data_IF_788299423438
#
_entry.id   IF_788299423438
#
_cell.length_a   1.000
_cell.length_b   1.000
_cell.length_c   1.000
_cell.angle_alpha   90.00
_cell.angle_beta   90.00
_cell.angle_gamma   90.00
#
_symmetry.space_group_name_H-M   'P 1'
#
loop_
_entity.id
_entity.type
_entity.pdbx_description
1 polymer ?
#
# COMPACT_ATOMS: atom_id res chain seq x y z
N UNK A 1 -62.88 -93.98 35.09
CA UNK A 1 -61.88 -94.24 33.78
C UNK A 1 -60.82 -93.60 34.25
N UNK A 2 -59.41 -94.43 34.11
CA UNK A 2 -58.22 -94.03 35.18
C UNK A 2 -57.75 -92.94 34.16
N UNK A 3 -56.65 -92.75 35.23
CA UNK A 3 -55.12 -93.32 35.65
C UNK A 3 -54.60 -92.31 36.42
N UNK A 4 -53.55 -93.32 37.28
CA UNK A 4 -52.10 -92.97 38.12
C UNK A 4 -51.35 -92.79 37.22
N UNK A 5 -50.51 -91.32 36.79
CA UNK A 5 -49.12 -91.91 36.62
C UNK A 5 -48.06 -91.49 37.82
N UNK A 6 -47.48 -92.49 38.32
CA UNK A 6 -46.09 -92.23 38.87
C UNK A 6 -45.92 -90.86 39.43
N UNK A 7 -44.61 -91.40 40.58
CA UNK A 7 -44.07 -90.44 41.64
C UNK A 7 -42.21 -90.62 40.90
N UNK A 8 -42.09 -89.29 40.29
CA UNK A 8 -40.41 -88.94 39.82
C UNK A 8 -40.29 -88.43 38.74
N UNK A 9 -40.06 -87.07 38.77
CA UNK A 9 -39.05 -86.68 37.73
C UNK A 9 -38.49 -85.46 38.67
N UNK A 10 -37.23 -85.31 38.98
CA UNK A 10 -36.39 -84.83 39.47
C UNK A 10 -36.41 -83.54 38.75
N UNK A 11 -36.20 -82.14 39.30
CA UNK A 11 -35.99 -81.28 38.76
C UNK A 11 -34.68 -81.41 38.33
N UNK A 12 -34.35 -81.79 37.06
CA UNK A 12 -32.79 -81.51 36.83
C UNK A 12 -32.99 -79.83 36.74
N UNK A 13 -32.29 -79.11 37.65
CA UNK A 13 -32.01 -77.88 37.42
C UNK A 13 -30.36 -77.62 36.54
N UNK A 14 -30.37 -77.08 35.80
CA UNK A 14 -29.59 -76.51 34.49
C UNK A 14 -28.30 -76.61 35.89
N UNK A 15 -27.22 -77.44 34.63
CA UNK A 15 -25.80 -77.29 35.54
C UNK A 15 -25.54 -76.09 35.69
N UNK A 16 -24.83 -75.42 37.31
CA UNK A 16 -24.47 -74.03 37.13
C UNK A 16 -23.62 -73.82 35.90
N UNK A 17 -23.45 -73.14 35.30
CA UNK A 17 -22.29 -72.09 34.13
C UNK A 17 -20.73 -72.25 34.83
N UNK A 18 -20.22 -72.72 33.85
CA UNK A 18 -19.04 -73.33 33.93
C UNK A 18 -17.96 -72.00 34.35
N UNK A 19 -16.82 -72.00 34.87
CA UNK A 19 -16.21 -71.30 35.32
C UNK A 19 -15.75 -69.92 34.14
N UNK A 20 -15.19 -71.04 33.28
CA UNK A 20 -14.80 -70.30 31.96
C UNK A 20 -16.02 -69.44 31.31
N UNK A 21 -17.26 -69.80 31.32
CA UNK A 21 -18.48 -69.13 30.62
C UNK A 21 -18.76 -68.12 31.45
N UNK A 22 -18.57 -68.30 32.67
CA UNK A 22 -18.34 -66.52 33.34
C UNK A 22 -17.40 -65.73 33.09
N UNK A 23 -16.27 -66.72 32.93
CA UNK A 23 -15.10 -65.82 32.90
C UNK A 23 -15.20 -64.80 31.11
N UNK A 24 -15.85 -65.49 30.05
CA UNK A 24 -16.00 -65.31 28.81
C UNK A 24 -17.43 -63.92 28.84
N UNK A 25 -18.71 -64.42 29.66
CA UNK A 25 -19.22 -63.00 29.92
C UNK A 25 -18.68 -61.85 30.50
N UNK A 26 -18.05 -62.17 31.39
CA UNK A 26 -17.29 -60.94 32.23
C UNK A 26 -16.06 -60.45 31.24
N UNK A 27 -15.57 -61.01 30.54
CA UNK A 27 -14.51 -60.31 29.19
C UNK A 27 -15.49 -59.59 28.07
N UNK A 28 -16.89 -60.55 27.87
CA UNK A 28 -17.40 -59.60 26.77
C UNK A 28 -18.11 -58.30 27.54
N UNK A 29 -18.57 -58.40 28.65
CA UNK A 29 -19.01 -56.97 29.43
C UNK A 29 -17.90 -56.36 29.69
N UNK A 30 -16.75 -56.53 29.93
CA UNK A 30 -15.71 -55.55 30.01
C UNK A 30 -15.41 -55.00 28.45
N UNK A 31 -15.25 -55.79 27.52
CA UNK A 31 -15.08 -54.50 26.16
C UNK A 31 -16.55 -53.89 25.62
N UNK A 32 -17.26 -54.62 25.80
CA UNK A 32 -18.59 -53.41 25.74
C UNK A 32 -18.75 -52.49 26.20
N UNK A 33 -18.28 -52.22 27.91
CA UNK A 33 -18.11 -50.80 28.67
C UNK A 33 -16.94 -50.28 28.13
N UNK A 34 -16.03 -50.44 27.52
CA UNK A 34 -14.50 -50.01 26.88
C UNK A 34 -15.07 -49.42 25.69
N UNK A 35 -16.26 -50.41 25.02
CA UNK A 35 -15.98 -49.57 23.49
C UNK A 35 -17.58 -48.85 23.62
N UNK A 36 -18.35 -48.88 24.92
CA UNK A 36 -19.32 -47.81 25.05
C UNK A 36 -18.25 -46.48 25.26
N UNK A 37 -17.50 -46.48 26.54
CA UNK A 37 -16.55 -46.02 26.94
C UNK A 37 -15.91 -44.74 25.82
N UNK A 38 -15.26 -45.60 24.95
CA UNK A 38 -14.76 -44.77 23.70
C UNK A 38 -15.67 -44.43 22.84
N UNK A 39 -16.81 -44.95 22.60
CA UNK A 39 -17.84 -44.05 21.63
C UNK A 39 -18.25 -42.74 22.86
N UNK A 40 -18.64 -42.69 24.19
CA UNK A 40 -19.10 -41.92 24.61
C UNK A 40 -17.98 -40.75 24.61
N UNK A 41 -16.80 -41.23 24.68
CA UNK A 41 -15.59 -39.92 24.70
C UNK A 41 -15.23 -39.32 23.16
N UNK A 42 -15.64 -40.14 22.19
CA UNK A 42 -15.33 -39.54 20.60
C UNK A 42 -16.39 -38.73 20.39
N UNK A 43 -17.73 -38.63 21.02
CA UNK A 43 -19.31 -38.24 20.74
C UNK A 43 -18.93 -36.84 21.52
N UNK A 44 -18.47 -36.63 22.87
CA UNK A 44 -17.97 -36.13 23.86
C UNK A 44 -17.12 -34.96 23.30
N UNK A 45 -15.77 -35.24 22.20
CA UNK A 45 -15.12 -34.53 22.04
C UNK A 45 -15.82 -33.73 20.36
N UNK A 46 -16.40 -34.61 19.60
CA UNK A 46 -17.06 -33.99 18.74
C UNK A 46 -17.94 -33.17 18.99
N UNK A 47 -18.97 -33.10 20.18
CA UNK A 47 -19.93 -32.25 20.91
C UNK A 47 -18.59 -30.66 20.72
N UNK A 48 -17.56 -30.67 21.70
CA UNK A 48 -17.01 -29.78 21.76
C UNK A 48 -16.10 -29.34 21.12
N UNK A 49 -15.68 -29.87 19.66
CA UNK A 49 -15.21 -29.46 18.44
C UNK A 49 -16.76 -28.72 17.52
N UNK A 50 -17.65 -29.61 17.61
CA UNK A 50 -18.76 -28.94 17.05
C UNK A 50 -19.05 -27.22 17.81
N UNK A 51 -18.89 -27.31 19.12
CA UNK A 51 -19.46 -26.02 20.02
C UNK A 51 -17.94 -25.00 19.80
N UNK A 52 -16.97 -25.40 19.48
CA UNK A 52 -15.68 -24.82 19.66
C UNK A 52 -16.31 -23.42 18.08
N UNK A 53 -16.24 -24.88 17.19
CA UNK A 53 -16.61 -24.07 15.35
C UNK A 53 -17.85 -23.30 15.39
N UNK A 54 -19.02 -23.60 16.10
CA UNK A 54 -19.94 -22.60 16.21
C UNK A 54 -19.67 -21.17 16.56
N UNK A 55 -18.81 -21.45 17.94
CA UNK A 55 -18.46 -19.95 18.76
C UNK A 55 -17.42 -19.49 17.84
N UNK A 56 -16.62 -20.17 16.82
CA UNK A 56 -15.40 -18.93 16.20
C UNK A 56 -16.73 -18.76 14.69
N UNK A 57 -17.53 -19.25 14.33
CA UNK A 57 -18.46 -19.06 13.36
C UNK A 57 -19.49 -17.77 13.49
N UNK A 58 -20.12 -17.54 14.80
CA UNK A 58 -20.60 -16.55 15.59
C UNK A 58 -19.64 -15.61 16.15
N UNK A 59 -18.55 -16.03 16.13
CA UNK A 59 -17.34 -14.43 16.44
C UNK A 59 -17.38 -13.25 15.04
N UNK A 60 -17.08 -14.46 13.59
CA UNK A 60 -17.31 -13.97 12.36
C UNK A 60 -17.86 -13.57 11.62
N UNK A 61 -18.87 -13.97 12.37
CA UNK A 61 -20.62 -13.22 11.67
C UNK A 61 -20.93 -11.91 12.66
N UNK A 62 -20.27 -11.52 13.80
CA UNK A 62 -20.33 -10.56 14.46
C UNK A 62 -19.07 -8.97 13.90
N UNK A 63 -18.01 -9.82 13.34
CA UNK A 63 -16.97 -9.11 12.79
C UNK A 63 -17.52 -8.94 11.42
N UNK A 64 -17.97 -9.80 10.39
CA UNK A 64 -19.22 -8.71 9.09
C UNK A 64 -19.81 -8.35 9.78
N UNK A 65 -20.60 -8.25 10.41
CA UNK A 65 -21.81 -7.27 10.86
C UNK A 65 -21.08 -5.98 11.07
N UNK A 66 -20.46 -5.50 12.20
CA UNK A 66 -18.95 -4.68 12.47
C UNK A 66 -18.93 -4.26 11.46
N UNK A 67 -17.87 -4.51 10.52
CA UNK A 67 -17.49 -4.12 9.29
C UNK A 67 -18.56 -4.04 8.16
N UNK A 68 -19.71 -4.42 8.14
CA UNK A 68 -20.56 -4.21 7.17
C UNK A 68 -21.63 -2.65 7.71
N UNK A 69 -21.37 -2.60 9.17
CA UNK A 69 -22.21 -1.29 9.87
C UNK A 69 -21.43 -0.21 9.22
N UNK A 70 -19.77 -0.37 9.73
CA UNK A 70 -19.17 0.77 9.53
C UNK A 70 -18.73 1.09 7.86
N UNK A 71 -18.81 -0.10 7.37
CA UNK A 71 -19.00 0.82 5.79
C UNK A 71 -20.39 1.44 5.12
N UNK A 72 -21.35 0.94 5.76
CA UNK A 72 -22.65 1.54 5.31
C UNK A 72 -22.64 2.98 6.14
N UNK A 73 -22.11 3.21 7.50
CA UNK A 73 -21.19 4.89 8.24
C UNK A 73 -20.86 5.38 7.53
N UNK A 74 -19.95 4.70 6.63
CA UNK A 74 -18.89 5.71 5.51
C UNK A 74 -19.28 5.93 4.40
N UNK A 75 -20.83 5.21 3.98
CA UNK A 75 -20.79 5.48 2.63
C UNK A 75 -21.74 6.64 2.81
N UNK A 76 -23.19 6.47 3.94
CA UNK A 76 -23.51 7.77 4.08
C UNK A 76 -23.14 8.93 4.52
N UNK A 77 -21.87 9.02 4.95
CA UNK A 77 -21.28 10.03 5.55
C UNK A 77 -20.69 10.89 4.01
N UNK A 78 -20.40 9.98 3.20
CA UNK A 78 -19.89 10.16 1.96
C UNK A 78 -21.02 10.92 0.92
N UNK A 79 -22.32 10.04 0.97
CA UNK A 79 -23.78 10.98 0.27
C UNK A 79 -23.40 12.19 1.01
N UNK A 80 -24.11 12.26 2.39
CA UNK A 80 -24.41 13.37 2.93
C UNK A 80 -23.10 14.74 2.48
N UNK A 81 -22.23 14.24 2.52
CA UNK A 81 -21.29 15.04 2.18
C UNK A 81 -20.80 15.84 0.79
N UNK A 82 -21.45 15.08 0.15
CA UNK A 82 -21.86 14.99 -2.12
C UNK A 82 -22.08 16.64 -2.19
N UNK A 83 -23.67 16.70 -1.60
CA UNK A 83 -23.60 18.23 -2.23
C UNK A 83 -22.59 19.80 -1.05
N UNK A 84 -21.97 18.96 -0.24
CA UNK A 84 -21.30 20.65 0.66
C UNK A 84 -19.78 20.68 -0.58
N UNK A 85 -19.27 19.48 -0.76
CA UNK A 85 -17.97 19.26 -1.45
C UNK A 85 -18.43 20.01 -3.00
N UNK A 86 -19.11 19.27 -3.85
CA UNK A 86 -20.03 19.68 -4.84
C UNK A 86 -19.67 21.43 -4.83
N UNK A 87 -20.54 21.86 -3.94
CA UNK A 87 -21.29 23.13 -3.82
C UNK A 87 -19.81 23.90 -3.41
N UNK A 88 -18.85 23.92 -3.37
CA UNK A 88 -17.31 24.45 -2.66
C UNK A 88 -16.76 24.05 -3.79
N UNK A 89 -16.55 23.59 -4.67
CA UNK A 89 -15.86 23.04 -5.87
C UNK A 89 -16.33 23.88 -6.93
N UNK A 90 -17.62 23.72 -6.98
CA UNK A 90 -18.68 24.87 -8.66
C UNK A 90 -17.90 26.17 -7.80
N UNK A 91 -17.96 27.03 -6.82
CA UNK A 91 -17.50 28.19 -6.20
C UNK A 91 -16.12 28.19 -6.78
N UNK A 92 -14.76 27.28 -6.18
CA UNK A 92 -13.72 27.82 -6.78
C UNK A 92 -13.61 27.34 -8.51
N UNK A 93 -14.07 26.67 -8.89
CA UNK A 93 -14.38 26.47 -10.56
C UNK A 93 -14.77 28.00 -11.00
N UNK A 94 -15.87 28.72 -10.51
CA UNK A 94 -16.14 30.03 -10.63
C UNK A 94 -15.06 31.22 -10.49
N UNK A 95 -14.72 31.18 -9.89
CA UNK A 95 -13.70 32.05 -8.97
C UNK A 95 -12.35 31.85 -10.09
N UNK A 96 -11.98 30.55 -9.81
CA UNK A 96 -10.88 29.91 -10.75
C UNK A 96 -11.08 30.97 -12.54
N UNK A 97 -12.43 30.39 -12.78
CA UNK A 97 -12.88 31.03 -14.37
C UNK A 97 -12.64 32.14 -14.45
N UNK A 98 -13.34 32.94 -13.60
CA UNK A 98 -13.38 34.78 -13.58
C UNK A 98 -11.97 35.09 -13.49
N UNK A 99 -11.05 34.73 -12.74
CA UNK A 99 -9.86 35.26 -12.80
C UNK A 99 -8.97 34.97 -13.91
N UNK A 100 -8.97 33.53 -14.46
CA UNK A 100 -8.54 33.60 -15.37
C UNK A 100 -8.71 34.14 -17.03
N UNK A 101 -10.07 34.81 -17.08
CA UNK A 101 -10.55 35.20 -17.62
C UNK A 101 -10.29 36.78 -18.22
N UNK A 102 -9.96 37.45 -16.23
CA UNK A 102 -9.13 38.62 -16.24
C UNK A 102 -7.68 38.78 -16.56
N UNK A 103 -7.13 37.63 -16.40
CA UNK A 103 -5.96 37.49 -16.72
C UNK A 103 -5.38 37.54 -18.56
N UNK A 104 -6.44 36.83 -19.48
CA UNK A 104 -6.13 37.31 -20.48
C UNK A 104 -6.76 38.27 -20.80
N UNK A 105 -7.75 39.57 -20.21
CA UNK A 105 -8.01 40.78 -20.94
C UNK A 105 -6.61 41.19 -20.07
N UNK A 106 -6.26 41.27 -19.08
CA UNK A 106 -5.21 42.43 -18.56
C UNK A 106 -3.76 41.96 -19.58
N UNK A 107 -3.75 41.10 -19.92
CA UNK A 107 -2.50 40.50 -20.93
C UNK A 107 -2.73 41.78 -22.63
N UNK A 108 -4.17 42.12 -22.46
CA UNK A 108 -3.86 42.53 -24.09
C UNK A 108 -4.21 43.90 -24.13
N UNK A 109 -3.67 44.14 -22.70
CA UNK A 109 -3.61 46.24 -22.13
C UNK A 109 -2.83 46.55 -21.73
N UNK A 110 -1.11 45.73 -21.59
CA UNK A 110 -0.45 45.99 -20.77
C UNK A 110 1.52 45.71 -21.17
N UNK A 111 1.82 46.39 -22.51
CA UNK A 111 3.10 46.21 -22.64
C UNK A 111 3.99 47.15 -22.11
N UNK A 112 3.59 47.23 -21.07
CA UNK A 112 4.44 49.11 -21.01
C UNK A 112 4.44 49.37 -19.07
N UNK A 113 5.11 48.06 -18.59
CA UNK A 113 5.53 48.41 -17.06
C UNK A 113 6.05 47.04 -16.20
N UNK A 114 6.90 46.72 -16.95
CA UNK A 114 8.06 45.28 -15.76
C UNK A 114 8.95 46.37 -15.30
N UNK A 115 8.56 47.11 -14.45
CA UNK A 115 9.53 47.78 -13.22
C UNK A 115 10.15 46.43 -12.22
N UNK A 116 11.23 46.16 -12.73
CA UNK A 116 12.43 45.58 -11.68
C UNK A 116 12.53 45.88 -10.59
N UNK A 117 11.36 45.16 -9.81
CA UNK A 117 11.70 45.52 -8.30
C UNK A 117 11.80 44.28 -7.78
N UNK A 118 13.13 44.02 -6.73
CA UNK A 118 13.28 42.62 -6.43
C UNK A 118 12.72 42.52 -4.63
N UNK A 119 11.44 41.40 -5.41
CA UNK A 119 10.56 40.65 -5.18
C UNK A 119 11.17 39.79 -4.91
N UNK A 120 11.37 38.98 -3.09
CA UNK A 120 11.89 38.13 -2.48
C UNK A 120 11.81 37.11 -3.41
N UNK A 121 12.80 36.42 -3.66
CA UNK A 121 12.74 35.04 -4.30
C UNK A 121 12.37 34.20 -4.19
N UNK A 122 11.21 33.69 -3.05
CA UNK A 122 10.02 32.83 -2.75
C UNK A 122 8.86 33.97 -3.41
N UNK A 123 8.16 34.83 -3.22
CA UNK A 123 6.85 35.76 -4.04
C UNK A 123 7.13 35.68 -5.08
N UNK A 124 8.09 36.04 -5.75
CA UNK A 124 8.18 36.13 -7.64
C UNK A 124 8.40 34.13 -7.59
N UNK A 125 8.01 33.36 -6.96
CA UNK A 125 8.25 32.15 -7.24
C UNK A 125 6.46 31.53 -7.70
N UNK A 126 5.99 32.07 -6.54
CA UNK A 126 4.46 31.53 -6.77
C UNK A 126 3.83 32.38 -7.38
N UNK A 127 4.33 33.77 -7.43
CA UNK A 127 3.13 34.54 -8.45
C UNK A 127 3.63 33.70 -10.33
N UNK A 128 5.08 33.22 -10.38
CA UNK A 128 5.12 32.53 -11.38
C UNK A 128 4.13 31.42 -11.70
N UNK A 129 4.33 30.36 -11.01
CA UNK A 129 3.80 29.40 -10.91
C UNK A 129 1.90 29.28 -11.03
N UNK A 130 1.51 30.41 -10.42
CA UNK A 130 -0.04 30.79 -10.63
C UNK A 130 -0.15 31.50 -11.79
N UNK A 131 0.44 32.09 -12.27
CA UNK A 131 0.05 32.72 -13.48
C UNK A 131 0.38 31.21 -14.73
N UNK A 132 1.18 30.13 -14.35
CA UNK A 132 1.02 29.94 -15.51
C UNK A 132 -0.26 28.79 -15.20
N UNK A 133 -0.47 28.30 -14.20
CA UNK A 133 -1.74 27.69 -13.53
C UNK A 133 -3.32 28.13 -14.38
N UNK A 134 -3.05 29.84 -13.80
CA UNK A 134 -4.31 30.14 -14.33
C UNK A 134 -4.76 30.15 -15.79
N UNK A 135 -3.36 30.35 -16.41
CA UNK A 135 -3.55 30.55 -17.94
C UNK A 135 -3.48 28.97 -18.63
N UNK A 136 -3.59 27.74 -17.56
CA UNK A 136 -3.52 26.66 -18.01
C UNK A 136 -2.31 25.95 -18.73
N UNK A 137 -1.41 26.82 -18.35
CA UNK A 137 -0.34 26.68 -19.62
C UNK A 137 1.07 25.44 -19.23
N UNK A 138 0.67 24.31 -19.19
CA UNK A 138 1.22 22.94 -19.10
C UNK A 138 2.91 22.44 -19.07
N UNK A 139 3.19 23.37 -19.98
CA UNK A 139 4.26 23.09 -21.14
C UNK A 139 4.70 23.98 -20.53
N UNK A 140 4.69 25.57 -19.88
CA UNK A 140 6.00 26.47 -19.84
C UNK A 140 5.34 26.16 -18.44
N UNK A 141 4.73 25.83 -17.67
CA UNK A 141 4.79 25.38 -16.05
C UNK A 141 5.97 24.29 -15.96
N UNK A 142 6.06 23.06 -16.26
CA UNK A 142 6.53 21.97 -16.39
C UNK A 142 8.43 22.45 -16.92
N UNK A 143 8.28 23.07 -18.17
CA UNK A 143 9.77 23.75 -18.04
C UNK A 143 10.04 24.79 -17.34
N UNK A 144 9.71 25.56 -16.35
CA UNK A 144 9.95 26.23 -15.28
C UNK A 144 9.94 25.44 -13.85
N UNK A 145 9.73 24.51 -13.66
CA UNK A 145 9.74 23.59 -12.32
C UNK A 145 11.16 22.58 -12.73
N UNK A 146 11.43 22.76 -13.79
CA UNK A 146 12.57 21.47 -14.24
C UNK A 146 13.57 22.61 -13.89
N UNK A 147 13.60 23.87 -14.43
CA UNK A 147 14.90 24.56 -14.23
C UNK A 147 15.27 25.58 -12.95
N UNK A 148 14.23 24.91 -11.68
CA UNK A 148 14.15 25.36 -10.55
C UNK A 148 14.22 23.90 -9.53
N UNK A 149 14.78 22.95 -10.04
CA UNK A 149 15.80 22.36 -8.99
C UNK A 149 16.21 22.27 -7.69
N UNK A 150 17.58 23.48 -7.67
CA UNK A 150 17.68 23.78 -6.71
C UNK A 150 16.86 24.63 -5.14
N UNK A 151 15.51 24.67 -6.14
CA UNK A 151 14.52 25.53 -5.09
C UNK A 151 13.69 24.35 -4.68
N UNK A 152 13.67 23.11 -4.43
CA UNK A 152 13.10 22.31 -4.42
C UNK A 152 12.09 22.34 -3.09
N UNK A 153 12.63 22.62 -2.03
CA UNK A 153 11.83 22.78 -0.72
C UNK A 153 10.58 24.02 -0.98
N UNK A 154 10.96 25.23 -1.69
CA UNK A 154 9.91 26.80 -1.86
C UNK A 154 9.02 25.94 -2.80
N UNK A 155 9.41 24.71 -4.19
CA UNK A 155 8.27 24.49 -4.86
C UNK A 155 7.46 23.83 -4.50
N UNK A 156 8.09 22.08 -2.94
CA UNK A 156 7.09 21.51 -2.49
C UNK A 156 6.00 22.22 -1.89
N UNK A 157 6.39 23.23 -1.45
CA UNK A 157 5.16 24.38 -0.10
C UNK A 157 4.29 24.75 -0.77
N UNK A 158 4.84 25.67 -2.06
CA UNK A 158 3.70 26.56 -2.82
C UNK A 158 3.67 26.00 -3.86
N UNK A 159 3.59 24.75 -4.58
CA UNK A 159 2.87 24.04 -5.74
C UNK A 159 1.62 24.25 -5.53
N UNK A 160 1.33 23.13 -4.15
CA UNK A 160 -0.14 23.17 -4.00
C UNK A 160 -1.24 24.38 -3.96
N UNK A 161 -0.66 25.56 -3.40
CA UNK A 161 -1.09 26.97 -3.62
C UNK A 161 -2.02 27.78 -5.15
N UNK A 162 -0.54 27.36 -5.99
CA UNK A 162 -0.56 27.51 -6.86
C UNK A 162 -1.23 26.87 -7.61
N UNK A 163 -1.37 25.51 -7.23
CA UNK A 163 -2.59 24.32 -8.77
C UNK A 163 -3.80 24.95 -8.27
N UNK A 164 -4.07 25.33 -6.52
CA UNK A 164 -5.24 25.59 -6.83
C UNK A 164 -6.37 26.59 -7.43
N UNK A 165 -4.99 27.41 -8.18
CA UNK A 165 -5.60 28.32 -8.70
C UNK A 165 -6.50 27.80 -11.00
N UNK A 166 -5.61 26.55 -10.66
CA UNK A 166 -6.06 25.69 -12.05
C UNK A 166 -7.71 25.68 -12.05
N UNK A 167 -8.24 25.66 -13.07
CA UNK A 167 -9.46 25.52 -13.99
C UNK A 167 -9.64 23.98 -13.67
N UNK A 168 -8.85 23.34 -14.06
CA UNK A 168 -9.06 21.34 -13.78
C UNK A 168 -6.90 21.21 -13.50
N UNK A 169 -7.15 21.29 -11.97
CA UNK A 169 -5.50 20.98 -11.79
C UNK A 169 -5.23 19.20 -12.13
N UNK A 170 -6.44 18.01 -11.88
CA UNK A 170 -6.28 16.95 -12.54
C UNK A 170 -5.87 16.76 -13.22
N UNK A 171 -6.23 17.62 -14.44
CA UNK A 171 -5.86 17.56 -16.11
C UNK A 171 -4.50 18.19 -16.18
N UNK A 172 -4.18 19.63 -15.83
CA UNK A 172 -3.06 20.37 -16.16
C UNK A 172 -2.35 19.30 -15.16
N UNK A 173 -2.19 18.89 -14.33
CA UNK A 173 -0.80 17.92 -13.93
C UNK A 173 -0.77 16.82 -15.15
N UNK A 174 -1.32 16.10 -15.61
CA UNK A 174 -1.57 14.95 -16.33
C UNK A 174 -1.02 15.87 -17.89
N UNK A 175 -0.92 16.89 -17.96
CA UNK A 175 -0.84 18.00 -19.51
C UNK A 175 1.30 18.37 -19.30
N UNK A 176 1.15 18.84 -18.06
CA UNK A 176 2.41 18.76 -17.59
C UNK A 176 3.60 17.76 -17.64
N UNK A 177 3.10 16.36 -17.49
CA UNK A 177 3.87 15.71 -17.05
C UNK A 177 4.30 14.63 -18.34
N UNK A 178 3.52 14.89 -19.35
CA UNK A 178 3.13 14.01 -20.77
C UNK A 178 4.03 13.47 -21.41
N UNK A 179 5.36 14.94 -21.37
CA UNK A 179 6.85 14.67 -22.34
C UNK A 179 7.68 13.77 -21.32
N UNK A 180 7.78 12.84 -19.83
CA UNK A 180 8.15 12.37 -19.53
C UNK A 180 7.87 11.08 -19.27
N UNK A 181 6.64 11.42 -18.53
CA UNK A 181 5.54 10.06 -18.22
C UNK A 181 4.58 9.93 -19.08
N UNK A 182 4.07 8.82 -19.51
CA UNK A 182 4.27 7.16 -18.99
C UNK A 182 5.70 6.92 -19.64
N UNK A 183 6.21 6.82 -20.86
CA UNK A 183 7.41 6.82 -21.28
C UNK A 183 8.36 8.47 -21.90
N UNK A 184 9.28 8.76 -21.73
CA UNK A 184 9.97 10.15 -22.06
C UNK A 184 10.01 9.60 -23.61
N UNK A 185 9.56 11.13 -23.84
CA UNK A 185 9.25 11.59 -25.15
C UNK A 185 10.41 12.23 -26.13
N UNK A 186 11.45 12.57 -25.03
CA UNK A 186 12.61 13.29 -25.35
C UNK A 186 13.60 12.85 -26.18
N UNK A 187 13.30 12.62 -27.29
CA UNK A 187 14.37 12.50 -28.05
C UNK A 187 15.91 11.86 -27.60
N UNK A 188 16.68 10.60 -27.83
CA UNK A 188 17.47 10.62 -27.09
C UNK A 188 18.69 11.39 -27.21
N UNK A 189 19.08 12.24 -28.20
CA UNK A 189 20.30 13.26 -28.01
C UNK A 189 20.00 14.31 -27.96
N UNK A 190 20.95 14.96 -26.96
CA UNK A 190 21.83 16.13 -26.39
C UNK A 190 21.03 17.33 -26.14
N UNK A 191 19.60 17.29 -25.89
CA UNK A 191 18.94 18.26 -24.70
C UNK A 191 18.47 17.85 -23.18
N UNK A 192 19.58 17.93 -22.48
CA UNK A 192 19.44 17.82 -20.94
C UNK A 192 18.88 15.77 -20.44
N UNK A 193 19.49 15.40 -20.58
CA UNK A 193 19.61 13.89 -20.21
C UNK A 193 20.08 13.70 -18.48
N UNK A 194 18.90 14.54 -17.66
CA UNK A 194 18.68 14.52 -16.29
C UNK A 194 17.57 13.07 -16.21
N UNK A 195 17.58 12.54 -15.25
CA UNK A 195 16.50 12.04 -14.48
C UNK A 195 15.55 13.52 -13.99
N UNK A 196 14.10 13.58 -14.70
CA UNK A 196 13.24 14.07 -14.41
C UNK A 196 12.08 13.54 -13.46
N UNK A 197 12.10 11.92 -12.67
CA UNK A 197 11.48 11.37 -12.75
C UNK A 197 11.12 12.51 -10.72
N UNK A 198 11.72 12.91 -10.29
CA UNK A 198 12.01 13.73 -8.97
C UNK A 198 10.84 15.13 -9.32
N UNK A 199 10.57 15.55 -10.35
CA UNK A 199 9.91 16.72 -11.03
C UNK A 199 8.40 15.78 -11.29
N UNK A 200 8.08 14.99 -11.61
CA UNK A 200 6.76 14.55 -12.16
C UNK A 200 6.38 13.90 -10.58
N UNK A 201 7.28 13.41 -9.69
CA UNK A 201 6.91 12.78 -8.23
C UNK A 201 6.36 14.25 -7.52
N UNK A 202 7.37 15.44 -7.37
CA UNK A 202 6.80 16.60 -7.26
C UNK A 202 6.02 17.19 -7.30
N UNK A 203 5.56 17.19 -8.43
CA UNK A 203 3.73 17.52 -9.06
C UNK A 203 2.59 16.68 -8.91
N UNK A 204 3.20 15.46 -8.77
CA UNK A 204 1.78 14.67 -8.40
C UNK A 204 1.70 14.40 -6.71
N UNK A 205 2.89 14.45 -6.44
CA UNK A 205 2.66 15.11 -4.61
C UNK A 205 1.79 16.06 -4.38
N UNK A 206 1.97 16.84 -5.19
CA UNK A 206 1.51 18.46 -4.89
C UNK A 206 0.27 18.58 -5.15
N UNK A 207 0.10 17.58 -6.25
CA UNK A 207 -1.52 17.97 -6.18
C UNK A 207 -2.59 16.98 -5.57
N UNK A 208 -2.38 16.24 -4.57
CA UNK A 208 -2.89 15.94 -3.57
C UNK A 208 -3.68 16.34 -2.86
N UNK A 209 -3.19 17.19 -2.23
CA UNK A 209 -3.79 18.62 -1.21
C UNK A 209 -4.56 18.92 -2.30
N UNK A 210 -4.51 19.35 -3.37
CA UNK A 210 -5.90 19.98 -4.18
C UNK A 210 -6.64 19.55 -4.32
N UNK A 211 -6.79 18.07 -5.05
CA UNK A 211 -7.66 17.64 -5.37
C UNK A 211 -8.34 16.50 -4.38
N UNK A 212 -8.10 16.53 -3.00
CA UNK A 212 -8.91 16.03 -1.94
C UNK A 212 -9.82 16.37 -1.76
N UNK A 213 -11.03 15.54 -1.40
CA UNK A 213 -12.37 16.48 -0.51
C UNK A 213 -12.59 17.03 0.30
N UNK A 214 -13.00 18.37 -0.17
CA UNK A 214 -12.77 19.64 1.05
C UNK A 214 -13.49 19.35 2.63
N UNK A 215 -14.45 18.12 2.89
CA UNK A 215 -14.77 17.70 3.90
C UNK A 215 -14.54 16.51 4.36
N UNK A 216 -14.67 15.51 3.56
CA UNK A 216 -14.32 14.02 3.92
C UNK A 216 -12.72 14.10 3.50
N UNK A 217 -11.75 14.75 3.02
CA UNK A 217 -10.26 14.61 3.16
C UNK A 217 -10.33 13.90 2.43
N UNK A 218 -9.14 12.54 2.27
CA UNK A 218 -8.24 11.59 1.63
C UNK A 218 -9.30 10.46 1.02
N UNK A 219 -10.77 10.59 2.11
CA UNK A 219 -11.72 9.49 2.13
C UNK A 219 -12.18 9.71 0.22
N UNK A 220 -12.48 10.19 -0.33
CA UNK A 220 -12.65 10.95 -1.92
C UNK A 220 -11.72 11.89 -2.17
N UNK A 221 -11.44 11.34 -3.24
CA UNK A 221 -10.86 12.25 -4.43
C UNK A 221 -11.54 12.79 -5.75
N UNK A 222 -11.39 14.62 -5.61
CA UNK A 222 -12.28 15.46 -6.52
C UNK A 222 -11.83 14.84 -7.94
N UNK A 223 -11.74 13.98 -8.47
CA UNK A 223 -10.82 14.19 -10.02
C UNK A 223 -12.14 13.33 -10.89
N UNK A 224 -12.24 13.85 -12.29
CA UNK A 224 -13.49 13.66 -12.99
C UNK A 224 -13.28 12.56 -13.75
N UNK A 225 -14.29 11.80 -14.09
CA UNK A 225 -14.63 10.54 -14.77
C UNK A 225 -13.17 10.37 -15.99
N UNK A 226 -13.37 11.57 -16.66
CA UNK A 226 -12.39 11.38 -17.98
C UNK A 226 -11.00 11.72 -17.77
N UNK A 227 -10.67 12.27 -16.88
CA UNK A 227 -9.63 12.44 -15.97
C UNK A 227 -8.47 10.94 -15.29
N UNK A 228 -9.35 10.73 -15.13
CA UNK A 228 -9.46 9.24 -14.12
C UNK A 228 -8.80 8.02 -14.84
N UNK A 229 -9.58 8.17 -16.64
CA UNK A 229 -9.68 6.99 -17.40
C UNK A 229 -8.22 7.12 -18.32
N UNK A 230 -7.98 8.90 -18.44
CA UNK A 230 -6.69 9.48 -19.22
C UNK A 230 -5.55 8.36 -18.23
N UNK A 231 -5.71 8.73 -16.91
CA UNK A 231 -5.07 8.01 -15.85
C UNK A 231 -4.49 6.67 -15.92
N UNK A 232 -5.40 5.98 -15.88
CA UNK A 232 -5.43 4.85 -16.15
C UNK A 232 -4.70 3.82 -17.74
N UNK A 233 -5.18 4.84 -18.86
CA UNK A 233 -4.49 4.48 -19.94
C UNK A 233 -2.66 4.59 -19.79
N UNK A 234 -2.51 5.55 -19.11
CA UNK A 234 -1.13 6.23 -18.81
C UNK A 234 -0.14 5.06 -18.02
N UNK A 235 -1.14 4.42 -17.04
CA UNK A 235 -0.73 3.47 -16.19
C UNK A 235 -0.48 2.23 -16.73
N UNK A 236 -1.65 1.95 -17.61
CA UNK A 236 -0.97 0.85 -18.69
C UNK A 236 0.01 1.08 -19.31
N UNK A 237 0.04 1.70 -19.97
CA UNK A 237 1.29 2.36 -20.82
C UNK A 237 2.37 1.98 -20.42
N UNK A 238 2.55 2.60 -19.27
CA UNK A 238 3.82 2.30 -17.98
C UNK A 238 4.20 0.77 -17.96
N UNK A 239 2.95 0.25 -17.58
CA UNK A 239 3.37 -1.36 -17.22
C UNK A 239 3.64 -2.15 -18.93
N UNK A 240 2.88 -1.86 -19.75
CA UNK A 240 3.24 -2.64 -21.20
C UNK A 240 4.98 -2.07 -21.60
N UNK A 241 5.21 -0.46 -21.08
CA UNK A 241 6.51 -0.41 -21.39
C UNK A 241 7.52 -1.04 -20.87
N UNK A 242 7.31 -1.33 -19.14
CA UNK A 242 7.83 -1.86 -18.43
C UNK A 242 8.54 -3.33 -18.49
N UNK A 243 7.32 -4.20 -19.34
CA UNK A 243 7.66 -5.44 -19.94
C UNK A 243 8.37 -5.69 -21.07
N UNK A 244 8.44 -4.59 -21.52
CA UNK A 244 9.58 -4.30 -23.01
C UNK A 244 11.03 -3.94 -22.65
N UNK A 245 10.95 -3.53 -21.45
CA UNK A 245 12.34 -2.71 -20.83
C UNK A 245 13.09 -3.89 -20.08
N UNK A 246 13.09 -5.23 -20.19
CA UNK A 246 13.31 -6.64 -19.78
C UNK A 246 12.84 -6.33 -18.14
N UNK A 247 11.23 -5.62 -17.42
CA UNK A 247 10.93 -5.87 -16.37
C UNK A 247 11.49 -5.24 -15.32
N UNK A 248 10.71 -5.77 -14.20
CA UNK A 248 10.82 -4.65 -12.57
C UNK A 248 12.63 -4.57 -12.43
N UNK A 249 13.45 -5.80 -12.74
CA UNK A 249 14.74 -5.70 -12.77
C UNK A 249 15.74 -4.43 -13.26
N UNK A 250 15.36 -3.80 -13.96
CA UNK A 250 15.71 -2.99 -15.60
C UNK A 250 15.29 -1.47 -15.17
N UNK A 251 14.57 -1.11 -14.14
CA UNK A 251 13.52 -0.40 -14.18
C UNK A 251 14.04 0.86 -13.04
N UNK A 252 14.59 1.98 -13.64
CA UNK A 252 14.72 3.33 -12.40
C UNK A 252 14.01 2.99 -11.24
N UNK A 253 14.16 3.34 -10.12
CA UNK A 253 13.66 3.62 -8.85
C UNK A 253 13.06 5.15 -9.14
N UNK A 254 13.41 6.14 -9.79
CA UNK A 254 12.59 7.22 -10.51
C UNK A 254 11.76 6.88 -10.65
N UNK A 255 11.76 6.31 -11.52
CA UNK A 255 10.33 5.79 -12.82
C UNK A 255 9.17 5.06 -12.10
N UNK A 256 9.47 3.82 -11.25
CA UNK A 256 8.51 3.29 -10.05
C UNK A 256 8.02 4.32 -9.11
N UNK A 257 8.80 5.07 -8.38
CA UNK A 257 8.16 6.47 -7.42
C UNK A 257 7.06 7.18 -8.41
N UNK A 258 7.41 7.56 -9.60
CA UNK A 258 6.55 7.80 -10.68
C UNK A 258 5.35 7.83 -11.05
N UNK A 259 5.04 6.16 -11.01
CA UNK A 259 4.50 4.94 -11.61
C UNK A 259 3.67 5.11 -10.48
N UNK A 260 3.94 4.64 -9.15
CA UNK A 260 3.55 4.53 -7.68
C UNK A 260 2.68 5.55 -7.53
N UNK A 261 3.49 6.93 -7.49
CA UNK A 261 2.89 7.94 -6.73
C UNK A 261 1.46 8.44 -7.95
N UNK A 262 1.84 8.06 -9.39
CA UNK A 262 0.60 8.52 -10.36
C UNK A 262 -0.81 7.54 -9.94
N UNK A 263 -0.72 6.65 -9.69
CA UNK A 263 -1.91 6.01 -9.21
C UNK A 263 -2.18 6.08 -7.63
N UNK A 264 -1.78 6.58 -6.78
CA UNK A 264 -2.00 6.92 -5.65
C UNK A 264 -2.47 8.36 -5.50
N UNK A 265 -2.40 9.07 -6.42
CA UNK A 265 -2.72 10.49 -6.56
C UNK A 265 -4.01 10.38 -7.38
N UNK A 266 -4.39 10.18 -8.60
CA UNK A 266 -5.76 9.46 -9.25
C UNK A 266 -6.58 8.24 -8.61
N UNK A 267 -6.03 7.75 -7.36
CA UNK A 267 -6.79 7.28 -6.93
C UNK A 267 -7.45 5.77 -8.44
N UNK A 268 -6.45 5.53 -8.34
CA UNK A 268 -6.61 4.03 -9.97
C UNK A 268 -5.89 3.09 -9.50
N UNK A 269 -5.79 2.77 -8.17
CA UNK A 269 -5.42 1.47 -7.53
C UNK A 269 -6.15 0.00 -7.83
N UNK A 270 -5.37 -0.69 -8.48
CA UNK A 270 -6.11 -1.67 -9.04
C UNK A 270 -5.64 -3.01 -7.98
N UNK A 271 -6.33 -3.82 -7.62
CA UNK A 271 -6.33 -4.85 -6.41
C UNK A 271 -5.88 -5.86 -7.12
N UNK A 272 -5.94 -6.57 -8.76
CA UNK A 272 -5.67 -7.38 -9.41
C UNK A 272 -4.19 -7.64 -9.62
N UNK A 273 -3.68 -6.13 -9.95
CA UNK A 273 -2.24 -5.66 -9.87
C UNK A 273 -1.31 -5.57 -8.40
N UNK A 274 -1.88 -5.94 -7.47
CA UNK A 274 -1.28 -5.83 -5.89
C UNK A 274 0.23 -6.20 -6.41
N UNK A 275 -0.10 -7.65 -6.76
CA UNK A 275 1.59 -8.64 -6.60
C UNK A 275 2.61 -7.45 -7.16
N UNK A 276 2.17 -7.16 -8.19
CA UNK A 276 3.19 -6.29 -9.17
C UNK A 276 3.54 -4.93 -8.29
N UNK A 277 2.50 -4.35 -7.83
CA UNK A 277 3.01 -3.16 -7.35
C UNK A 277 3.88 -3.85 -5.79
N UNK A 278 3.71 -4.88 -4.92
CA UNK A 278 4.68 -5.53 -3.62
C UNK A 278 5.89 -5.42 -4.46
N UNK A 279 6.09 -6.24 -5.81
CA UNK A 279 7.32 -6.43 -6.05
C UNK A 279 8.22 -5.04 -6.53
N UNK A 280 7.10 -3.96 -7.00
CA UNK A 280 8.02 -2.23 -7.67
C UNK A 280 8.21 -2.15 -5.96
N UNK A 281 7.61 -2.07 -5.29
CA UNK A 281 7.91 -1.43 -3.86
C UNK A 281 9.78 -2.15 -3.35
N UNK A 282 9.55 -2.96 -3.03
CA UNK A 282 10.44 -4.35 -2.52
C UNK A 282 12.13 -3.89 -3.55
N UNK A 283 11.57 -4.22 -4.69
CA UNK A 283 12.86 -3.05 -5.40
C UNK A 283 13.44 -1.74 -5.66
N UNK A 284 12.49 -1.38 -5.24
CA UNK A 284 12.88 0.47 -4.91
C UNK A 284 12.87 0.37 -3.47
N UNK A 285 12.77 -0.44 -2.23
CA UNK A 285 12.96 0.00 -1.19
C UNK A 285 13.91 0.85 -0.16
N UNK A 286 14.89 0.85 -0.88
CA UNK A 286 15.79 1.94 -0.25
C UNK A 286 15.51 3.64 -0.30
N UNK A 287 14.41 3.69 -1.05
CA UNK A 287 13.58 5.18 -0.88
C UNK A 287 12.63 5.18 0.08
N UNK A 288 13.17 6.39 0.91
CA UNK A 288 12.48 7.22 2.13
C UNK A 288 11.03 6.72 1.87
N UNK A 289 9.96 7.37 0.66
CA UNK A 289 8.82 7.48 0.33
C UNK A 289 8.17 6.34 0.14
N UNK A 290 9.02 5.22 0.17
CA UNK A 290 8.48 3.45 -0.49
C UNK A 290 7.26 2.48 0.22
N UNK A 291 7.66 2.87 1.54
CA UNK A 291 6.62 2.11 2.73
C UNK A 291 5.31 3.38 3.13
N UNK A 292 4.93 4.41 3.10
CA UNK A 292 3.87 5.45 2.67
C UNK A 292 2.86 4.77 1.40
N UNK A 293 4.00 5.48 0.35
CA UNK A 293 3.49 4.71 -0.89
C UNK A 293 2.74 2.84 -0.44
N UNK A 294 3.51 2.10 -0.48
CA UNK A 294 3.10 1.08 0.00
C UNK A 294 1.72 0.64 0.80
N UNK A 295 1.42 1.58 2.15
CA UNK A 295 0.21 1.69 2.57
C UNK A 295 -0.97 2.41 1.81
N UNK A 296 -0.52 3.73 0.91
CA UNK A 296 -1.89 4.05 -0.04
C UNK A 296 -2.15 3.43 -1.55
N UNK A 297 -1.53 2.28 -1.83
CA UNK A 297 -1.70 0.76 -2.40
C UNK A 297 -2.23 0.03 -2.21
N UNK A 298 -2.62 -0.10 -0.71
CA UNK A 298 -3.09 -0.98 -0.38
C UNK A 298 -2.96 -2.01 0.39
N UNK A 299 -1.36 -1.97 0.36
CA UNK A 299 -0.29 -3.37 0.73
C UNK A 299 -0.31 -3.34 2.03
N UNK A 300 -1.14 -2.84 3.14
CA UNK A 300 -0.84 -2.97 4.54
C UNK A 300 -1.43 -4.57 4.98
N UNK A 301 -1.89 -5.35 4.72
CA UNK A 301 -2.25 -6.65 4.76
C UNK A 301 -0.63 -7.37 5.02
N UNK A 302 -0.25 -7.13 3.46
CA UNK A 302 1.17 -7.80 3.23
C UNK A 302 2.39 -7.38 3.69
N UNK A 303 2.22 -6.05 4.16
CA UNK A 303 3.66 -5.31 4.74
C UNK A 303 4.16 -6.46 5.84
N UNK A 304 3.70 -7.50 6.71
CA UNK A 304 4.88 -8.24 7.53
C UNK A 304 5.19 -9.03 6.29
N UNK A 305 5.19 -10.06 5.22
CA UNK A 305 5.62 -10.70 4.46
C UNK A 305 6.56 -9.94 3.57
N UNK A 306 6.26 -8.69 3.14
CA UNK A 306 7.50 -7.67 2.38
C UNK A 306 8.42 -7.99 3.10
N UNK A 307 8.45 -6.81 4.65
CA UNK A 307 9.17 -6.90 5.70
C UNK A 307 10.14 -8.00 6.14
N UNK A 308 9.76 -8.76 6.46
CA UNK A 308 10.49 -10.63 5.87
C UNK A 308 11.36 -10.92 5.14
N UNK A 309 10.72 -10.41 4.23
CA UNK A 309 11.29 -10.60 2.31
C UNK A 309 12.54 -9.81 2.50
N UNK A 310 12.37 -8.06 3.13
CA UNK A 310 13.10 -7.51 2.84
C UNK A 310 14.71 -7.86 3.99
N UNK A 311 14.48 -8.47 4.96
CA UNK A 311 14.80 -8.81 6.51
C UNK A 311 16.28 -10.21 5.44
N UNK A 312 15.37 -11.14 4.65
CA UNK A 312 16.05 -12.27 4.07
C UNK A 312 16.80 -12.22 2.75
N UNK A 313 16.48 -10.59 2.20
CA UNK A 313 17.61 -10.11 1.24
C UNK A 313 18.77 -9.45 2.33
N UNK A 314 19.13 -9.24 3.28
CA UNK A 314 19.99 -8.28 3.82
C UNK A 314 20.00 -6.85 3.45
N UNK A 315 18.71 -6.34 3.39
CA UNK A 315 18.15 -4.94 3.76
C UNK A 315 17.78 -4.89 4.91
N UNK A 316 18.28 -5.29 5.92
CA UNK A 316 18.10 -4.79 7.53
C UNK A 316 17.58 -3.07 7.87
N UNK A 317 18.40 -2.38 7.05
CA UNK A 317 17.95 -0.69 7.40
C UNK A 317 17.27 -0.17 6.97
N UNK A 318 16.07 -1.06 5.49
CA UNK A 318 15.16 -0.73 4.70
C UNK A 318 13.60 -1.30 5.28
N UNK A 319 14.51 -2.84 5.96
CA UNK A 319 13.25 -3.52 6.92
C UNK A 319 12.96 -2.36 7.60
N UNK A 320 13.88 -2.04 8.87
CA UNK A 320 13.85 -1.15 9.92
C UNK A 320 13.13 0.18 9.48
N UNK A 321 13.14 0.42 8.48
CA UNK A 321 12.32 1.81 8.24
C UNK A 321 11.08 1.49 7.61
N UNK A 322 10.97 0.75 7.12
CA UNK A 322 9.31 0.23 7.16
C UNK A 322 8.42 -0.37 8.24
N UNK A 323 9.17 -1.10 9.02
CA UNK A 323 8.78 -1.99 10.52
C UNK A 323 8.41 -0.38 11.07
N UNK A 324 9.22 1.06 11.19
CA UNK A 324 8.68 2.12 12.11
C UNK A 324 7.17 2.78 11.19
N UNK A 325 7.47 3.00 10.33
CA UNK A 325 6.67 4.05 9.24
C UNK A 325 5.15 2.84 9.07
N UNK A 326 5.22 1.65 9.15
CA UNK A 326 3.99 0.71 8.97
C UNK A 326 3.31 0.10 10.99
N UNK A 327 4.19 0.88 11.63
CA UNK A 327 4.15 0.69 12.69
C UNK A 327 3.82 -0.95 13.49
N UNK A 328 4.81 -1.26 12.62
CA UNK A 328 5.32 -3.04 13.54
C UNK A 328 6.38 -3.49 13.92
N UNK A 329 7.09 -2.43 14.99
CA UNK A 329 7.99 -2.60 15.77
C UNK A 329 8.02 -3.36 16.60
N UNK A 330 7.09 -3.59 17.30
CA UNK A 330 6.51 -5.06 18.44
C UNK A 330 6.64 -6.29 17.66
N UNK A 331 6.42 -6.90 16.40
CA UNK A 331 6.92 -8.09 15.30
C UNK A 331 7.70 -8.09 14.88
N UNK A 332 8.95 -6.50 14.46
CA UNK A 332 9.90 -6.70 14.04
C UNK A 332 10.91 -5.92 14.42
N UNK A 333 11.62 -5.97 15.98
CA UNK A 333 11.89 -5.21 16.46
C UNK A 333 13.18 -4.71 15.98
N UNK A 334 13.52 -3.28 15.95
CA UNK A 334 14.73 -2.74 15.56
C UNK A 334 16.28 -2.64 15.65
N UNK A 335 16.14 -3.17 17.10
CA UNK A 335 17.84 -3.19 17.95
C UNK A 335 18.40 -4.64 17.37
N UNK A 336 17.39 -5.76 17.44
CA UNK A 336 18.12 -7.08 16.38
C UNK A 336 18.49 -7.23 15.30
N UNK A 337 17.54 -6.46 14.22
CA UNK A 337 17.85 -5.83 12.72
C UNK A 337 19.40 -5.21 12.73
N UNK A 338 18.99 -4.14 13.38
CA UNK A 338 20.76 -3.70 13.54
C UNK A 338 21.46 -4.29 14.17
N UNK A 339 22.03 -5.43 15.03
CA UNK A 339 22.41 -5.58 15.22
C UNK A 339 22.89 -6.96 14.77
N UNK A 340 22.42 -7.37 13.85
CA UNK A 340 22.59 -8.53 12.85
C UNK A 340 23.37 -7.82 11.96
N UNK A 341 22.67 -5.90 11.26
CA UNK A 341 23.70 -6.21 10.31
C UNK A 341 25.07 -5.43 10.23
N UNK A 342 24.95 -4.78 11.71
CA UNK A 342 26.62 -4.61 12.23
C UNK A 342 27.13 -5.68 12.31
N UNK A 343 26.63 -6.85 12.66
CA UNK A 343 27.39 -8.29 12.58
C UNK A 343 28.10 -8.68 11.09
N UNK A 344 27.23 -7.98 10.15
CA UNK A 344 27.49 -9.22 9.19
C UNK A 344 28.19 -7.68 8.48
N UNK A 345 28.21 -6.70 8.32
CA UNK A 345 29.37 -5.81 7.97
C UNK A 345 30.67 -5.59 8.52
N UNK A 346 30.60 -6.06 9.97
CA UNK A 346 32.34 -6.58 10.13
C UNK A 346 32.78 -7.62 9.88
N UNK A 347 31.63 -8.57 9.42
CA UNK A 347 31.98 -9.92 8.67
C UNK A 347 32.71 -9.39 7.47
N UNK A 348 31.82 -9.02 6.51
CA UNK A 348 32.63 -8.00 5.32
C UNK A 348 33.56 -7.78 5.00
N UNK A 349 33.37 -6.63 6.26
CA UNK A 349 34.81 -5.68 6.52
C UNK A 349 36.44 -6.63 6.81
N UNK A 350 36.22 -7.07 7.71
CA UNK A 350 37.05 -8.43 7.92
C UNK A 350 37.94 -9.36 6.67
N UNK A 351 36.89 -9.79 6.14
CA UNK A 351 37.04 -10.48 5.07
C UNK A 351 37.97 -9.73 3.70
N UNK A 352 37.61 -8.43 3.75
CA UNK A 352 37.85 -7.22 2.98
C UNK A 352 39.58 -6.90 3.22
N UNK A 353 39.61 -6.55 4.11
CA UNK A 353 40.79 -6.72 5.38
C UNK A 353 42.18 -7.53 5.29
N UNK A 354 42.00 -8.76 5.10
CA UNK A 354 42.45 -9.92 5.01
C UNK A 354 42.81 -10.30 3.68
N UNK A 355 42.11 -9.29 2.96
CA UNK A 355 42.62 -9.18 1.04
C UNK A 355 43.98 -8.29 0.61
N UNK A 356 45.28 -8.71 0.29
CA UNK A 356 46.60 -7.60 0.09
C UNK A 356 45.86 -6.76 -1.01
N UNK A 357 45.18 -6.90 -2.00
CA UNK A 357 44.73 -5.79 -3.13
C UNK A 357 43.53 -5.23 -3.46
N UNK A 358 43.51 -5.46 -1.39
CA UNK A 358 41.93 -3.93 -1.57
C UNK A 358 41.58 -3.13 -0.12
N UNK A 359 42.95 -3.05 0.43
CA UNK A 359 43.12 -2.83 2.11
C UNK A 359 42.55 -1.30 2.20
N UNK A 360 42.48 -0.32 1.00
CA UNK A 360 42.10 0.61 0.99
C UNK A 360 40.26 0.84 1.02
N UNK A 361 39.80 -0.33 0.25
CA UNK A 361 38.20 -0.29 0.58
C UNK A 361 38.33 -0.90 1.98
N UNK A 362 38.37 -1.33 2.64
CA UNK A 362 38.51 -1.85 3.76
C UNK A 362 38.05 -0.55 4.88
N UNK A 363 38.99 -0.07 4.76
CA UNK A 363 38.96 1.38 5.82
C UNK A 363 37.81 2.56 5.85
N UNK A 364 37.31 2.67 3.89
CA UNK A 364 35.86 3.51 3.86
C UNK A 364 34.80 2.59 4.73
N UNK A 365 34.63 1.43 4.71
CA UNK A 365 33.29 0.52 4.97
C UNK A 365 33.51 0.80 6.58
N UNK A 366 34.59 0.48 7.47
CA UNK A 366 34.59 0.57 8.79
C UNK A 366 34.07 1.85 8.98
N UNK A 367 34.68 3.33 8.28
CA UNK A 367 34.32 4.37 8.58
C UNK A 367 32.81 4.39 8.08
N UNK A 368 31.98 4.26 7.06
CA UNK A 368 30.78 4.47 7.50
C UNK A 368 30.37 3.34 8.44
N UNK A 369 30.31 2.45 8.30
CA UNK A 369 29.44 0.89 9.26
C UNK A 369 29.56 1.63 11.12
N UNK A 370 30.62 2.61 11.18
CA UNK A 370 30.57 3.38 12.41
C UNK A 370 29.84 4.23 13.07
N UNK A 371 29.27 5.78 11.75
CA UNK A 371 29.03 6.72 11.66
C UNK A 371 27.76 6.45 11.35
#
# INVERSE_FOLDING_TARGET
>A
MGSIPDPGELSEVAPPPSFDEFQRQTSLMTSCTLLWKELSDHFSSLEKDLVSKSEALKLKIRTFDNHTAQSLKLLDHRESSIEGSVQIALRKLDNNRTAALSALTDSDCGDSAAGDGEVDNGEGLVLKLKSFCLRMDAVGFWMFVIGKKKELEALRSEMPVALSECVDPAKFVLEAISEVFPVDKRGGEKVGSGDLGWACVLVLESLIPVVVDPVIGKSRLMVTPAVKERAKEIAETWKASLEERGGIENVKTPDVHTFLQHLVTFGIVKKDDLDLYRKLVIGSAWRKQMPKLALSLGLADEMPDMIEELISKGQQLDAVHFTYEVGLVDKFPPVPLLKSYLKDAKKVASSILEDPNNAGRAAVIYFYVLK
#
